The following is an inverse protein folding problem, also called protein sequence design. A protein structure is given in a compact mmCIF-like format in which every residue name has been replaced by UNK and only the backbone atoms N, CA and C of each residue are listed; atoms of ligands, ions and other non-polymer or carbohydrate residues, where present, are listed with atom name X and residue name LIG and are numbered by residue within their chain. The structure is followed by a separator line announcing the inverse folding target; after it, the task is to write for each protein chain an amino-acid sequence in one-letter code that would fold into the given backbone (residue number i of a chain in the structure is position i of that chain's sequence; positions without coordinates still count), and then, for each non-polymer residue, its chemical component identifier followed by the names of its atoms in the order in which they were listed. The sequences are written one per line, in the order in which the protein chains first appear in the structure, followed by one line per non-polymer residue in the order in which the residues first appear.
data_IF_042845420499
#
_entry.id   IF_042845420499
#
_cell.length_a   1.000
_cell.length_b   1.000
_cell.length_c   1.000
_cell.angle_alpha   90.00
_cell.angle_beta   90.00
_cell.angle_gamma   90.00
#
_symmetry.space_group_name_H-M   'P 1'
#
loop_
_entity.id
_entity.type
_entity.pdbx_description
1 polymer ?
#
# COMPACT_ATOMS: atom_id res chain seq x y z
N UNK A 1 -16.36 17.12 -8.88
CA UNK A 1 -16.63 17.41 -10.55
C UNK A 1 -15.75 15.79 -10.71
N UNK A 2 -16.61 14.63 -11.83
CA UNK A 2 -15.89 13.80 -12.58
C UNK A 2 -14.49 14.09 -12.93
N UNK A 3 -14.03 14.85 -13.47
CA UNK A 3 -12.39 14.99 -13.60
C UNK A 3 -11.62 15.36 -12.44
N UNK A 4 -11.93 15.26 -11.28
CA UNK A 4 -11.06 15.85 -10.34
C UNK A 4 -10.75 14.29 -9.72
N UNK A 5 -11.77 13.23 -9.69
CA UNK A 5 -11.83 11.81 -9.31
C UNK A 5 -10.95 10.86 -10.05
N UNK A 6 -10.59 11.25 -11.32
CA UNK A 6 -9.82 10.11 -12.36
C UNK A 6 -8.43 10.98 -12.06
N UNK A 7 -7.90 11.93 -11.60
CA UNK A 7 -6.39 12.48 -11.13
C UNK A 7 -5.80 12.02 -10.09
N UNK A 8 -6.22 11.08 -9.44
CA UNK A 8 -5.90 10.09 -7.71
C UNK A 8 -5.92 11.32 -7.11
N UNK A 9 -5.10 11.45 -6.04
CA UNK A 9 -4.73 12.00 -5.14
C UNK A 9 -3.92 12.99 -5.14
N UNK A 10 -4.24 13.95 -4.75
CA UNK A 10 -2.98 15.13 -4.80
C UNK A 10 -1.63 14.96 -4.09
N UNK A 11 -0.70 15.76 -4.30
CA UNK A 11 0.12 14.96 -2.94
C UNK A 11 -0.34 15.82 -1.62
N UNK A 12 -0.90 16.69 -1.33
CA UNK A 12 -1.54 17.06 0.13
C UNK A 12 -2.37 15.97 0.39
N UNK A 13 -3.46 15.70 -0.97
CA UNK A 13 -4.09 14.61 0.09
C UNK A 13 -3.70 13.38 0.22
N UNK A 14 -2.34 12.96 -0.55
CA UNK A 14 -1.48 12.10 0.14
C UNK A 14 -0.74 12.13 1.35
N UNK A 15 0.01 13.68 1.77
CA UNK A 15 0.35 14.07 3.28
C UNK A 15 -0.66 14.15 4.06
N UNK A 16 -2.22 14.21 3.88
CA UNK A 16 -3.29 13.77 4.66
C UNK A 16 -3.24 12.34 4.94
N UNK A 17 -2.71 11.50 4.24
CA UNK A 17 -3.35 10.36 4.25
C UNK A 17 -2.05 9.56 5.26
N UNK A 18 -0.70 10.44 5.15
CA UNK A 18 0.47 9.90 5.71
C UNK A 18 0.25 10.50 7.54
N UNK A 19 -0.36 11.67 7.53
CA UNK A 19 -0.82 12.06 8.70
C UNK A 19 -1.59 10.86 9.79
N UNK A 20 -3.24 10.23 8.48
CA UNK A 20 -4.15 9.46 9.83
C UNK A 20 -3.46 8.09 9.39
N UNK A 21 -2.37 7.45 8.71
CA UNK A 21 -1.95 6.69 8.43
C UNK A 21 -1.02 6.35 9.89
N UNK A 22 0.00 7.33 10.06
CA UNK A 22 0.57 7.21 11.48
C UNK A 22 0.13 7.71 12.75
N UNK A 23 -1.23 7.86 12.65
CA UNK A 23 -1.78 6.94 13.95
C UNK A 23 -2.13 5.56 14.02
N UNK A 24 -1.70 5.36 13.29
CA UNK A 24 -1.90 3.23 12.94
C UNK A 24 -1.04 2.31 13.21
N UNK A 25 0.45 3.42 13.71
CA UNK A 25 1.44 3.10 13.92
C UNK A 25 1.91 2.02 15.67
N UNK A 26 1.93 0.82 15.26
CA UNK A 26 2.20 0.09 16.67
C UNK A 26 0.93 -0.97 16.04
N UNK A 27 0.00 -0.70 15.13
CA UNK A 27 -1.07 -1.89 14.58
C UNK A 27 -0.42 -2.79 14.15
N UNK A 28 -1.10 -3.95 14.12
CA UNK A 28 -0.49 -4.91 12.97
C UNK A 28 -1.95 -5.67 11.84
N UNK A 29 -1.14 -6.14 11.45
CA UNK A 29 -1.41 -6.24 9.50
C UNK A 29 -2.27 -7.53 10.05
N UNK A 30 -3.53 -7.74 10.00
CA UNK A 30 -4.57 -9.44 10.00
C UNK A 30 -4.42 -9.75 8.87
N UNK A 31 -5.04 -9.10 7.81
CA UNK A 31 -5.26 -9.99 6.60
C UNK A 31 -5.62 -8.46 5.32
N UNK A 32 -5.28 -9.44 4.24
CA UNK A 32 -5.14 -8.76 3.24
C UNK A 32 -6.02 -9.30 2.27
N UNK A 33 -6.59 -8.45 1.17
CA UNK A 33 -7.91 -8.98 0.31
C UNK A 33 -7.52 -8.14 -0.73
N UNK A 34 -8.23 -8.45 -1.80
CA UNK A 34 -8.43 -8.16 -3.06
C UNK A 34 -9.91 -8.27 -3.55
N UNK A 35 -10.87 -7.39 -3.63
CA UNK A 35 -11.93 -7.37 -4.24
C UNK A 35 -12.50 -6.97 -5.45
N UNK A 36 -11.53 -5.94 -5.92
CA UNK A 36 -11.00 -5.43 -7.57
C UNK A 36 -10.02 -5.91 -7.98
N UNK A 37 -9.87 -5.94 -9.18
CA UNK A 37 -8.27 -6.13 -9.69
C UNK A 37 -7.50 -4.59 -9.38
N UNK A 38 -8.35 -3.86 -9.39
CA UNK A 38 -7.40 -2.15 -9.01
C UNK A 38 -7.63 -2.03 -7.34
N UNK A 39 -8.36 -2.79 -6.22
CA UNK A 39 -8.58 -2.43 -5.00
C UNK A 39 -8.08 -3.35 -4.12
N UNK A 40 -6.88 -3.13 -3.30
CA UNK A 40 -6.60 -3.65 -2.44
C UNK A 40 -6.89 -3.27 -0.48
N UNK A 41 -6.91 -4.33 0.17
CA UNK A 41 -7.55 -4.00 1.89
C UNK A 41 -6.87 -4.50 2.07
N UNK A 42 -6.09 -4.06 3.27
CA UNK A 42 -4.87 -4.32 4.38
C UNK A 42 -5.76 -4.05 5.91
N UNK A 43 -6.13 -5.64 6.49
CA UNK A 43 -7.05 -5.16 8.07
C UNK A 43 -5.80 -5.10 8.75
N UNK A 44 -5.96 -3.91 9.63
CA UNK A 44 -5.12 -3.50 10.84
C UNK A 44 -6.01 -3.49 12.17
N UNK A 45 -4.93 -3.97 13.09
CA UNK A 45 -5.81 -3.77 13.88
C UNK A 45 -4.72 -3.20 15.56
N UNK A 46 -4.99 -2.69 16.04
CA UNK A 46 -4.70 -2.19 17.56
C UNK A 46 -4.85 -2.66 18.30
N UNK A 47 -4.07 -3.40 19.79
CA UNK A 47 -4.55 -3.76 20.78
C UNK A 47 -5.48 -3.50 21.03
N UNK A 48 -6.68 -4.10 21.87
CA UNK A 48 -8.17 -3.41 22.19
C UNK A 48 -9.07 -2.69 21.57
N UNK A 49 -8.33 -2.65 20.12
CA UNK A 49 -9.41 -1.74 19.37
C UNK A 49 -10.09 -2.23 18.42
N UNK A 50 -11.05 -1.94 17.81
CA UNK A 50 -11.68 -2.77 16.42
C UNK A 50 -10.72 -2.74 15.26
N UNK A 51 -10.62 -3.63 14.40
CA UNK A 51 -9.93 -3.53 12.95
C UNK A 51 -10.63 -2.62 12.73
N UNK A 52 -9.54 -2.18 11.30
CA UNK A 52 -9.44 -1.20 10.34
C UNK A 52 -8.99 -1.53 9.12
N UNK A 53 -9.86 -0.80 7.82
CA UNK A 53 -9.46 -1.25 7.05
C UNK A 53 -8.74 -0.21 6.14
N UNK A 54 -7.59 -0.60 5.47
CA UNK A 54 -6.63 0.37 5.14
C UNK A 54 -6.95 -0.15 3.67
N UNK A 55 -8.17 0.63 2.54
CA UNK A 55 -8.40 0.27 1.29
C UNK A 55 -7.56 1.16 0.25
N UNK A 56 -6.90 0.52 -0.71
CA UNK A 56 -6.14 1.67 -1.68
C UNK A 56 -6.95 1.15 -2.80
N UNK A 57 -7.04 1.72 -3.68
CA UNK A 57 -8.02 1.67 -5.24
C UNK A 57 -6.59 2.42 -5.64
N UNK A 58 -5.54 1.71 -7.20
CA UNK A 58 -4.68 1.63 -7.27
C UNK A 58 -5.08 3.30 -8.40
N UNK A 59 -3.39 3.95 -8.08
CA UNK A 59 -3.67 5.58 -9.21
C UNK A 59 -4.52 6.51 -8.59
N UNK A 60 -5.35 6.18 -7.74
CA UNK A 60 -6.99 6.68 -7.60
C UNK A 60 -7.34 7.34 -6.04
N UNK A 61 -6.70 6.55 -4.84
CA UNK A 61 -7.35 6.83 -3.13
C UNK A 61 -7.11 6.15 -2.41
N UNK A 62 -6.68 6.41 -1.15
CA UNK A 62 -6.05 5.38 -0.24
C UNK A 62 -6.87 6.13 1.16
N UNK A 63 -7.69 4.95 2.33
CA UNK A 63 -8.26 5.60 2.89
C UNK A 63 -8.46 4.66 4.15
N UNK A 64 -8.44 5.06 5.24
CA UNK A 64 -9.48 4.15 6.49
C UNK A 64 -10.88 4.04 6.50
N UNK A 65 -10.78 2.77 6.76
CA UNK A 65 -12.50 2.58 7.15
C UNK A 65 -12.47 1.71 8.15
N UNK A 66 -13.58 2.08 9.03
CA UNK A 66 -14.44 0.86 9.22
C UNK A 66 -15.70 0.00 9.26
N UNK A 67 -16.07 0.67 8.08
CA UNK A 67 -17.25 0.25 7.74
C UNK A 67 -17.02 -1.73 7.35
N UNK A 68 -17.55 -2.36 7.37
CA UNK A 68 -17.70 -3.37 7.25
C UNK A 68 -18.02 -3.76 5.69
N UNK A 69 -17.57 -4.75 5.00
CA UNK A 69 -18.24 -5.09 3.34
C UNK A 69 -17.59 -6.46 3.25
N UNK A 70 -18.46 -6.79 1.88
CA UNK A 70 -17.87 -8.18 1.70
C UNK A 70 -16.74 -8.48 1.24
N UNK A 71 -15.74 -9.24 1.68
CA UNK A 71 -14.66 -9.95 0.63
C UNK A 71 -14.55 -11.24 0.34
N UNK A 72 -14.05 -11.01 -0.76
CA UNK A 72 -13.78 -12.81 -1.26
C UNK A 72 -13.37 -13.76 -0.82
N UNK A 73 -13.78 -14.83 -1.01
CA UNK A 73 -13.86 -16.23 0.01
C UNK A 73 -12.30 -16.41 -0.10
N UNK A 74 -11.92 -15.93 -2.02
CA UNK A 74 -10.17 -16.75 -2.41
C UNK A 74 -9.62 -15.69 -2.23
N UNK A 75 -8.87 -15.79 -2.06
CA UNK A 75 -7.23 -14.45 -2.33
C UNK A 75 -6.47 -14.41 -3.61
N UNK A 76 -6.39 -13.33 -4.04
CA UNK A 76 -5.74 -13.31 -5.35
C UNK A 76 -4.30 -13.59 -4.90
N UNK A 77 -3.47 -13.63 -5.96
CA UNK A 77 -2.05 -14.13 -5.53
C UNK A 77 -1.28 -12.74 -4.88
N UNK A 78 -1.61 -11.50 -5.20
CA UNK A 78 -0.89 -10.40 -4.70
C UNK A 78 -1.88 -10.35 -3.14
N UNK A 79 -2.85 -10.57 -2.90
CA UNK A 79 -3.26 -10.85 -1.66
C UNK A 79 -2.88 -11.89 -0.39
N UNK A 80 -2.29 -12.64 -1.25
CA UNK A 80 -1.72 -13.88 -0.72
C UNK A 80 0.10 -13.74 -0.44
N UNK A 81 0.38 -13.03 -1.03
CA UNK A 81 1.32 -12.61 -0.99
C UNK A 81 1.43 -11.32 0.21
N UNK A 82 0.57 -10.68 -0.17
CA UNK A 82 0.32 -9.81 1.41
C UNK A 82 -0.12 -10.68 2.59
N UNK A 83 -0.36 -11.53 2.60
CA UNK A 83 -0.69 -11.96 4.15
C UNK A 83 0.61 -12.80 4.04
N UNK A 84 1.53 -13.36 3.41
CA UNK A 84 2.60 -14.17 3.56
C UNK A 84 3.48 -13.81 4.21
N UNK A 85 3.32 -12.32 3.85
CA UNK A 85 4.82 -11.51 4.00
C UNK A 85 4.71 -10.33 5.83
N UNK A 86 3.61 -9.87 5.49
CA UNK A 86 3.03 -8.93 6.38
C UNK A 86 2.03 -9.42 7.26
N UNK A 87 1.25 -10.20 7.17
CA UNK A 87 0.02 -11.19 8.29
C UNK A 87 1.23 -11.32 9.36
N UNK A 88 0.36 -10.30 10.77
CA UNK A 88 0.73 -10.48 12.02
C UNK A 88 1.96 -9.16 12.01
N UNK A 89 2.56 -9.01 11.34
CA UNK A 89 3.52 -7.43 10.77
C UNK A 89 3.10 -6.41 11.71
N UNK A 90 3.74 -5.71 12.44
CA UNK A 90 3.36 -4.74 12.96
C UNK A 90 4.02 -3.17 12.39
N UNK A 91 2.94 -2.32 11.74
CA UNK A 91 3.31 -1.00 11.64
C UNK A 91 4.29 -0.27 12.29
N UNK A 92 5.11 -0.09 11.59
CA UNK A 92 6.52 1.05 12.76
C UNK A 92 6.61 2.01 11.94
N UNK A 93 6.59 2.06 10.46
CA UNK A 93 6.77 3.87 9.82
C UNK A 93 5.75 3.74 8.50
N UNK A 94 4.97 5.39 8.69
CA UNK A 94 4.59 5.58 7.50
C UNK A 94 5.63 6.83 6.82
N UNK A 95 5.90 6.87 5.27
CA UNK A 95 6.67 8.36 4.97
C UNK A 95 6.08 8.23 3.52
N UNK A 96 6.10 9.39 3.28
CA UNK A 96 6.38 9.98 1.73
C UNK A 96 7.46 10.05 0.60
N UNK A 97 7.32 10.02 0.02
CA UNK A 97 8.59 10.45 -0.57
C UNK A 97 8.48 12.06 -1.19
N UNK A 98 9.30 12.95 -0.68
CA UNK A 98 9.24 14.23 -0.97
C UNK A 98 8.08 14.33 -1.06
N UNK A 99 8.07 15.33 -1.79
CA UNK A 99 6.45 15.97 -2.20
C UNK A 99 5.68 15.20 -3.47
N UNK A 100 6.34 13.63 -3.47
CA UNK A 100 5.74 12.87 -4.35
C UNK A 100 4.19 12.25 -3.89
N UNK A 101 3.23 11.67 -4.62
CA UNK A 101 2.48 10.79 -4.01
C UNK A 101 2.36 9.68 -4.24
N UNK A 102 3.91 9.15 -3.25
CA UNK A 102 4.16 7.72 -3.04
C UNK A 102 4.13 7.69 -1.48
N UNK A 103 3.27 6.75 -1.04
CA UNK A 103 3.79 6.63 0.24
C UNK A 103 4.79 5.13 0.89
N UNK A 104 5.48 5.15 1.81
CA UNK A 104 6.21 4.13 2.27
C UNK A 104 5.23 3.35 3.60
N UNK A 105 4.93 2.10 3.86
CA UNK A 105 4.50 2.12 5.27
C UNK A 105 5.33 0.91 5.55
N UNK A 106 6.39 0.77 6.28
CA UNK A 106 7.20 -0.29 6.63
C UNK A 106 6.39 -0.89 7.75
N UNK A 107 6.44 -2.28 7.53
CA UNK A 107 5.85 -3.29 8.89
C UNK A 107 7.23 -4.57 9.12
N UNK A 108 7.17 -4.37 10.07
CA UNK A 108 8.19 -5.34 11.17
C UNK A 108 7.89 -6.71 11.90
N UNK A 109 8.07 -7.68 11.48
CA UNK A 109 7.90 -8.56 12.26
C UNK A 109 9.28 -9.49 12.61
N UNK A 110 9.28 -10.90 13.44
CA UNK A 110 10.72 -11.59 14.02
C UNK A 110 11.61 -11.73 12.44
N UNK A 111 11.49 -11.80 11.33
CA UNK A 111 11.92 -12.32 10.51
C UNK A 111 12.61 -10.98 9.27
N UNK A 112 12.55 -10.22 10.09
CA UNK A 112 12.51 -8.69 9.21
C UNK A 112 11.97 -7.74 8.67
N UNK A 113 11.92 -6.83 8.00
CA UNK A 113 11.20 -5.78 7.80
C UNK A 113 10.33 -5.98 6.25
N UNK A 114 9.22 -5.68 5.82
CA UNK A 114 8.57 -5.50 4.36
C UNK A 114 8.21 -4.34 4.30
N UNK A 115 8.31 -3.85 2.83
CA UNK A 115 7.53 -2.44 2.60
C UNK A 115 6.41 -2.59 1.80
N UNK A 116 5.31 -2.01 1.80
CA UNK A 116 4.27 -1.67 1.42
C UNK A 116 4.36 -0.18 0.76
N UNK A 117 4.55 -0.07 -1.02
CA UNK A 117 4.91 1.11 -1.52
C UNK A 117 3.28 1.30 -2.01
N UNK A 118 2.92 2.73 -1.93
CA UNK A 118 1.53 2.80 -2.50
C UNK A 118 1.51 4.14 -3.42
N UNK A 119 1.61 3.68 -4.63
CA UNK A 119 1.83 5.14 -5.98
C UNK A 119 0.80 5.78 -5.79
N UNK A 120 0.27 6.74 -5.26
CA UNK A 120 -0.75 7.53 -5.50
C UNK A 120 -1.53 8.44 -6.89
N UNK A 121 -0.38 8.45 -7.41
CA UNK A 121 -0.46 8.62 -9.02
C UNK A 121 -0.99 8.10 -10.20
N UNK A 122 -2.09 8.86 -11.24
CA UNK A 122 -2.47 8.05 -12.21
C UNK A 122 -1.83 7.29 -12.72
N UNK A 123 -2.20 6.01 -13.04
CA UNK A 123 -0.97 4.87 -13.37
C UNK A 123 -0.35 4.19 -12.19
N UNK A 124 -0.16 4.81 -11.48
CA UNK A 124 0.39 4.16 -10.20
C UNK A 124 0.35 2.50 -9.73
N UNK A 125 0.98 2.63 -8.65
CA UNK A 125 1.29 0.79 -8.37
C UNK A 125 0.92 0.55 -6.88
N UNK A 126 0.36 -0.46 -6.29
CA UNK A 126 0.83 -0.75 -5.17
C UNK A 126 1.81 -2.19 -5.08
N UNK A 127 2.89 -1.89 -4.61
CA UNK A 127 4.08 -2.65 -4.96
C UNK A 127 4.85 -3.25 -2.97
N UNK A 128 4.90 -4.71 -2.84
CA UNK A 128 5.54 -5.09 -1.78
C UNK A 128 6.97 -5.19 -1.98
N UNK A 129 7.65 -5.00 -1.06
CA UNK A 129 8.96 -4.61 -1.27
C UNK A 129 9.53 -5.36 0.18
N UNK A 130 10.31 -6.23 0.42
CA UNK A 130 11.70 -6.35 1.47
C UNK A 130 12.51 -5.58 1.41
N UNK A 131 13.46 -5.81 3.20
CA UNK A 131 14.04 -5.16 3.73
C UNK A 131 15.15 -4.16 2.94
N UNK A 132 15.75 -4.79 1.65
CA UNK A 132 16.86 -4.89 0.72
C UNK A 132 16.04 -3.92 -0.31
N UNK A 133 14.88 -3.45 -0.26
CA UNK A 133 14.45 -2.85 -1.48
C UNK A 133 13.98 -3.40 -3.20
N UNK A 134 13.96 -5.22 -2.74
CA UNK A 134 14.41 -5.81 -3.82
C UNK A 134 12.35 -5.94 -3.93
N UNK A 135 11.68 -6.04 -4.75
CA UNK A 135 10.32 -5.95 -5.28
C UNK A 135 9.66 -7.55 -4.98
N UNK A 136 8.90 -8.03 -3.79
CA UNK A 136 8.01 -9.33 -4.29
C UNK A 136 7.49 -9.34 -4.99
N UNK A 137 6.24 -8.54 -4.99
CA UNK A 137 5.36 -8.52 -6.01
C UNK A 137 4.83 -7.29 -6.28
N UNK A 138 4.57 -6.90 -7.13
CA UNK A 138 3.60 -5.45 -7.54
C UNK A 138 2.09 -6.21 -7.46
N UNK A 139 1.35 -4.84 -7.42
CA UNK A 139 0.12 -5.53 -7.54
C UNK A 139 -0.37 -5.89 -9.56
N UNK A 140 1.04 -4.68 -10.61
CA UNK A 140 0.33 -4.94 -11.85
C UNK A 140 1.72 -4.95 -12.29
N UNK A 141 2.47 -6.01 -13.09
CA UNK A 141 4.10 -6.04 -13.38
C UNK A 141 4.31 -4.70 -14.97
N UNK A 142 4.95 -3.60 -14.84
CA UNK A 142 4.69 -2.68 -15.47
C UNK A 142 6.56 -2.64 -15.69
N UNK A 143 6.64 -1.93 -16.87
CA UNK A 143 8.22 -1.69 -17.41
C UNK A 143 7.72 -0.40 -18.01
N UNK A 144 8.75 0.28 -17.32
CA UNK A 144 9.10 2.10 -18.07
C UNK A 144 10.34 2.47 -18.34
N UNK A 145 10.55 3.28 -18.66
CA UNK A 145 12.03 3.88 -19.41
C UNK A 145 12.88 3.61 -18.19
N UNK A 146 12.70 4.24 -17.38
CA UNK A 146 13.48 4.71 -16.45
C UNK A 146 13.40 3.39 -14.79
N UNK A 147 12.20 2.23 -14.64
CA UNK A 147 12.31 1.88 -13.96
C UNK A 147 11.22 0.15 -14.33
N UNK A 148 11.74 -0.77 -13.57
CA UNK A 148 11.04 -2.21 -14.20
C UNK A 148 9.92 -2.27 -12.92
N UNK A 149 8.89 -3.04 -12.77
CA UNK A 149 7.84 -2.99 -11.51
C UNK A 149 7.81 -4.60 -11.73
N UNK A 150 8.43 -5.23 -11.49
CA UNK A 150 8.74 -6.92 -11.83
C UNK A 150 9.29 -7.21 -10.41
N UNK A 151 8.45 -8.90 -10.16
CA UNK A 151 9.08 -9.56 -9.01
C UNK A 151 10.84 -9.66 -9.19
N UNK A 152 11.35 -9.68 -8.11
CA UNK A 152 13.10 -9.65 -8.17
C UNK A 152 13.83 -8.62 -8.45
N UNK A 153 13.03 -7.32 -9.02
CA UNK A 153 13.89 -5.99 -9.41
C UNK A 153 14.17 -5.44 -8.42
N UNK A 154 15.04 -4.26 -8.51
CA UNK A 154 15.09 -2.87 -7.16
C UNK A 154 14.23 -2.36 -7.27
N UNK A 155 13.47 -1.77 -6.38
CA UNK A 155 12.27 -0.71 -6.19
C UNK A 155 12.77 0.41 -6.18
N UNK A 156 12.44 1.40 -7.17
CA UNK A 156 13.10 2.91 -7.39
C UNK A 156 11.93 3.54 -7.63
N UNK A 157 11.73 4.42 -7.00
CA UNK A 157 10.50 5.44 -6.92
C UNK A 157 10.51 6.26 -8.42
N UNK A 158 9.26 6.74 -8.93
CA UNK A 158 9.22 7.45 -10.28
C UNK A 158 10.35 8.24 -10.33
N UNK A 159 10.38 8.93 -11.52
CA UNK A 159 11.63 10.56 -11.47
C UNK A 159 10.34 11.52 -10.87
N UNK A 160 11.28 12.58 -10.72
CA UNK A 160 10.96 12.97 -9.89
C UNK A 160 10.26 14.29 -11.26
N UNK A 161 9.17 14.71 -11.07
CA UNK A 161 8.18 15.23 -12.25
C UNK A 161 8.37 17.01 -11.51
N UNK A 162 9.59 17.43 -12.15
CA UNK A 162 9.92 18.94 -11.53
C UNK A 162 9.09 19.53 -12.50
#
# INVERSE_FOLDING_TARGET
MAQAADRGMSSFDVARMRVDLSEMIGARAQKAYQPHYEQVVVRIKNTGASPVDLVIVRGKRAYLSSRERPMPQNPSSFAMTLRKHIGNARLVSVTQEGFDRVLYLKFEHGRGSVILVIEMFRDGNVILVDGDGQILQPLTSASYRSRTLKRGEQYSPPPSSM
#
